data_IF_403963487814
#
_entry.id   IF_403963487814
#
_cell.length_a   1.000
_cell.length_b   1.000
_cell.length_c   1.000
_cell.angle_alpha   90.00
_cell.angle_beta   90.00
_cell.angle_gamma   90.00
#
_symmetry.space_group_name_H-M   'P 1'
#
loop_
_entity.id
_entity.type
_entity.pdbx_description
1 polymer ?
2 non-polymer ?
3 water ?
#
# COMPACT_ATOMS: atom_id res chain seq x y z
N UNK A 1 6.56 -7.69 -21.48
CA UNK A 1 5.94 -8.51 -20.36
C UNK A 1 5.93 -7.81 -18.98
N UNK A 2 5.44 -8.51 -17.92
CA UNK A 2 5.38 -7.90 -16.55
C UNK A 2 6.74 -7.41 -16.03
N UNK A 3 6.76 -6.24 -15.38
CA UNK A 3 8.02 -5.68 -14.86
C UNK A 3 8.42 -6.33 -13.54
N UNK A 4 8.83 -7.61 -13.61
CA UNK A 4 9.28 -8.39 -12.44
C UNK A 4 10.52 -7.85 -11.78
N UNK A 5 11.45 -7.37 -12.59
CA UNK A 5 12.68 -6.80 -12.05
C UNK A 5 12.40 -5.57 -11.18
N UNK A 6 11.61 -4.64 -11.72
CA UNK A 6 11.17 -3.46 -10.98
C UNK A 6 10.45 -3.85 -9.70
N UNK A 7 9.47 -4.76 -9.77
CA UNK A 7 8.77 -5.26 -8.60
C UNK A 7 9.71 -5.78 -7.53
N UNK A 8 10.70 -6.55 -7.97
CA UNK A 8 11.65 -7.16 -7.08
C UNK A 8 12.58 -6.13 -6.42
N UNK A 9 13.03 -5.14 -7.18
CA UNK A 9 13.83 -4.08 -6.60
C UNK A 9 13.02 -3.28 -5.56
N UNK A 10 11.72 -3.06 -5.80
CA UNK A 10 10.90 -2.40 -4.79
C UNK A 10 10.76 -3.28 -3.53
N UNK A 11 10.56 -4.58 -3.73
CA UNK A 11 10.33 -5.46 -2.60
C UNK A 11 11.56 -5.53 -1.70
N UNK A 12 12.72 -5.62 -2.36
CA UNK A 12 14.01 -5.78 -1.72
C UNK A 12 14.38 -4.60 -0.83
N UNK A 13 14.26 -3.38 -1.36
CA UNK A 13 14.68 -2.18 -0.65
C UNK A 13 13.57 -1.48 0.15
N UNK A 14 12.31 -1.74 -0.17
CA UNK A 14 11.21 -0.91 0.36
C UNK A 14 10.01 -1.62 0.99
N UNK A 15 10.13 -2.90 1.33
CA UNK A 15 9.06 -3.55 2.08
C UNK A 15 9.55 -4.18 3.39
N UNK A 16 8.62 -4.23 4.36
CA UNK A 16 8.87 -4.83 5.60
C UNK A 16 7.60 -5.63 5.89
N UNK A 17 7.69 -6.60 6.80
CA UNK A 17 6.52 -7.29 7.31
C UNK A 17 6.00 -6.46 8.51
N UNK A 18 4.74 -6.06 8.46
CA UNK A 18 4.15 -5.31 9.54
C UNK A 18 3.09 -6.18 10.14
N UNK A 19 2.92 -6.09 11.46
CA UNK A 19 1.94 -6.91 12.17
C UNK A 19 1.25 -6.07 13.21
N UNK A 20 -0.07 -6.09 13.18
CA UNK A 20 -0.91 -5.33 14.09
C UNK A 20 -1.79 -6.34 14.78
N UNK A 21 -2.72 -5.84 15.59
CA UNK A 21 -3.77 -6.69 16.17
C UNK A 21 -4.54 -7.51 15.12
N UNK A 22 -4.56 -7.05 13.87
CA UNK A 22 -5.34 -7.73 12.82
C UNK A 22 -4.53 -8.77 12.08
N UNK A 23 -3.23 -8.80 12.29
CA UNK A 23 -2.41 -9.82 11.65
C UNK A 23 -1.31 -9.19 10.83
N UNK A 24 -0.80 -9.94 9.86
CA UNK A 24 0.37 -9.52 9.10
C UNK A 24 -0.01 -8.85 7.79
N UNK A 25 0.77 -7.83 7.39
CA UNK A 25 0.51 -7.13 6.14
C UNK A 25 1.83 -6.84 5.53
N UNK A 26 1.88 -6.90 4.21
CA UNK A 26 2.99 -6.35 3.48
C UNK A 26 3.00 -4.81 3.75
N UNK A 27 4.17 -4.22 4.00
CA UNK A 27 4.23 -2.78 4.24
C UNK A 27 5.26 -2.15 3.35
N UNK A 28 4.80 -1.20 2.55
CA UNK A 28 5.65 -0.45 1.67
C UNK A 28 6.20 0.79 2.36
N UNK A 29 7.52 0.92 2.40
CA UNK A 29 8.18 2.10 2.91
C UNK A 29 8.40 3.05 1.74
N UNK A 30 8.07 4.32 1.97
CA UNK A 30 8.01 5.28 0.88
C UNK A 30 9.21 6.27 0.87
N UNK A 31 9.52 6.86 2.02
CA UNK A 31 10.67 7.73 2.16
C UNK A 31 10.95 7.87 3.66
N UNK A 32 12.19 8.18 4.04
CA UNK A 32 12.50 8.45 5.46
C UNK A 32 12.00 7.31 6.33
N UNK A 33 11.13 7.60 7.30
CA UNK A 33 10.55 6.54 8.11
C UNK A 33 9.05 6.50 7.92
N UNK A 34 8.65 6.86 6.72
CA UNK A 34 7.25 6.92 6.39
C UNK A 34 6.87 5.70 5.52
N UNK A 35 5.79 5.04 5.88
CA UNK A 35 5.39 3.84 5.17
C UNK A 35 3.90 3.86 5.05
N UNK A 36 3.35 2.92 4.28
CA UNK A 36 1.89 2.77 4.21
C UNK A 36 1.41 1.36 4.57
N UNK A 37 0.13 1.27 4.90
CA UNK A 37 -0.49 0.04 5.30
C UNK A 37 -1.99 0.28 5.09
N UNK A 38 -2.74 -0.78 4.74
CA UNK A 38 -4.19 -0.60 4.57
C UNK A 38 -4.83 -0.17 5.86
N UNK A 39 -5.78 0.78 5.79
CA UNK A 39 -6.43 1.29 7.00
C UNK A 39 -7.08 0.23 7.86
N UNK A 40 -7.61 -0.83 7.24
CA UNK A 40 -8.26 -1.84 8.05
C UNK A 40 -7.30 -2.76 8.82
N UNK A 41 -6.00 -2.57 8.67
CA UNK A 41 -5.03 -3.19 9.58
C UNK A 41 -5.15 -2.62 11.00
N UNK A 42 -5.82 -1.46 11.13
CA UNK A 42 -6.14 -0.93 12.44
C UNK A 42 -4.88 -0.65 13.30
N UNK A 43 -3.98 0.18 12.77
CA UNK A 43 -2.71 0.53 13.40
C UNK A 43 -2.92 1.28 14.70
N UNK A 44 -2.21 0.88 15.74
CA UNK A 44 -2.32 1.52 17.07
C UNK A 44 -1.09 2.39 17.32
N UNK A 45 -0.62 2.42 18.56
CA UNK A 45 0.52 3.26 18.85
C UNK A 45 1.85 2.51 18.84
N UNK A 46 1.78 1.19 18.74
CA UNK A 46 2.97 0.40 18.42
C UNK A 46 2.60 -0.64 17.33
N UNK A 47 3.61 -1.09 16.59
CA UNK A 47 3.43 -2.05 15.53
C UNK A 47 4.69 -2.91 15.45
N UNK A 48 4.55 -4.18 15.05
CA UNK A 48 5.75 -4.99 14.76
C UNK A 48 6.21 -4.83 13.36
N UNK A 49 7.50 -4.57 13.22
CA UNK A 49 8.12 -4.42 11.93
C UNK A 49 9.24 -5.50 11.86
N UNK A 50 9.08 -6.47 10.96
CA UNK A 50 9.99 -7.65 10.91
C UNK A 50 10.16 -8.24 12.31
N UNK A 51 9.03 -8.37 13.00
CA UNK A 51 8.97 -8.89 14.37
C UNK A 51 9.62 -8.01 15.46
N UNK A 52 10.08 -6.81 15.10
CA UNK A 52 10.60 -5.86 16.10
C UNK A 52 9.50 -4.85 16.49
N UNK A 53 9.13 -4.83 17.78
CA UNK A 53 8.15 -3.86 18.26
C UNK A 53 8.64 -2.42 18.05
N UNK A 54 7.77 -1.60 17.52
CA UNK A 54 8.15 -0.32 16.94
C UNK A 54 7.06 0.69 17.26
N UNK A 55 7.49 1.86 17.75
CA UNK A 55 6.59 2.98 18.03
C UNK A 55 6.05 3.57 16.73
N UNK A 56 4.74 3.76 16.70
CA UNK A 56 4.12 4.50 15.62
C UNK A 56 4.04 5.97 16.05
N UNK A 57 4.90 6.81 15.50
CA UNK A 57 4.96 8.23 15.85
C UNK A 57 3.81 9.02 15.26
N UNK A 58 3.32 8.58 14.10
CA UNK A 58 2.15 9.20 13.48
C UNK A 58 1.44 8.16 12.62
N UNK A 59 0.12 8.25 12.56
CA UNK A 59 -0.68 7.40 11.64
C UNK A 59 -1.82 8.24 11.07
N UNK A 60 -1.91 8.42 9.74
CA UNK A 60 -3.00 9.20 9.14
C UNK A 60 -3.84 8.31 8.22
N UNK A 61 -5.09 8.08 8.61
CA UNK A 61 -6.03 7.32 7.83
C UNK A 61 -6.63 8.22 6.73
N UNK A 62 -6.16 8.08 5.49
CA UNK A 62 -6.62 8.98 4.41
C UNK A 62 -8.08 8.85 4.06
N UNK A 63 -8.73 10.01 3.92
CA UNK A 63 -10.11 10.12 3.48
C UNK A 63 -10.16 11.25 2.45
N UNK A 64 -11.08 11.19 1.49
CA UNK A 64 -11.15 12.26 0.49
C UNK A 64 -12.12 13.38 0.97
N UNK A 65 -12.32 14.41 0.13
CA UNK A 65 -13.15 15.57 0.55
C UNK A 65 -14.64 15.26 0.69
N UNK A 66 -15.09 14.07 0.24
CA UNK A 66 -16.46 13.61 0.54
C UNK A 66 -16.49 12.88 1.89
N UNK A 67 -15.37 12.92 2.60
CA UNK A 67 -15.22 12.20 3.87
C UNK A 67 -15.40 10.68 3.72
N UNK A 68 -14.87 10.15 2.61
CA UNK A 68 -14.94 8.73 2.34
C UNK A 68 -13.55 8.11 2.45
N UNK A 69 -13.49 6.96 3.11
CA UNK A 69 -12.32 6.09 3.17
C UNK A 69 -11.60 5.94 1.85
N UNK A 70 -10.29 6.18 1.85
CA UNK A 70 -9.40 5.82 0.75
C UNK A 70 -8.63 4.52 1.05
N UNK A 71 -8.75 4.01 2.28
CA UNK A 71 -8.16 2.73 2.70
C UNK A 71 -6.64 2.74 2.81
N UNK A 72 -6.03 3.90 2.61
CA UNK A 72 -4.60 4.07 2.86
C UNK A 72 -4.36 4.71 4.25
N UNK A 73 -3.45 4.14 5.05
CA UNK A 73 -2.95 4.80 6.26
C UNK A 73 -1.46 5.03 6.13
N UNK A 74 -1.03 6.26 6.34
CA UNK A 74 0.36 6.59 6.25
C UNK A 74 0.87 6.60 7.68
N UNK A 75 2.01 5.95 7.92
CA UNK A 75 2.51 5.86 9.27
C UNK A 75 3.94 6.38 9.24
N UNK A 76 4.38 6.95 10.37
CA UNK A 76 5.72 7.38 10.57
C UNK A 76 6.25 6.50 11.70
N UNK A 77 7.45 5.98 11.53
CA UNK A 77 7.87 4.90 12.44
C UNK A 77 9.11 5.33 13.21
N UNK A 78 9.23 4.91 14.47
CA UNK A 78 10.49 5.17 15.19
C UNK A 78 11.49 4.04 14.89
N UNK A 79 12.24 4.18 13.82
CA UNK A 79 13.30 3.24 13.53
C UNK A 79 14.54 3.92 13.06
N UNK A 80 15.63 3.18 13.07
CA UNK A 80 16.92 3.73 12.71
C UNK A 80 17.11 3.88 11.21
N UNK A 81 16.90 2.82 10.44
CA UNK A 81 17.12 2.92 8.98
C UNK A 81 16.02 3.77 8.28
N UNK A 82 16.44 4.61 7.34
CA UNK A 82 15.55 5.31 6.43
C UNK A 82 15.21 4.41 5.23
N UNK A 83 13.99 4.52 4.74
CA UNK A 83 13.66 3.85 3.49
C UNK A 83 14.29 4.65 2.33
N UNK A 84 14.77 3.92 1.33
CA UNK A 84 15.07 4.52 0.03
C UNK A 84 13.87 5.34 -0.46
N UNK A 85 14.12 6.57 -0.89
CA UNK A 85 13.02 7.47 -1.31
C UNK A 85 12.48 7.02 -2.66
N UNK A 86 11.24 6.54 -2.72
CA UNK A 86 10.66 6.03 -3.99
C UNK A 86 9.49 6.91 -4.46
N UNK A 87 9.40 8.12 -3.92
CA UNK A 87 8.30 9.03 -4.31
C UNK A 87 8.32 9.35 -5.81
N UNK A 88 9.49 9.39 -6.44
CA UNK A 88 9.55 9.63 -7.88
C UNK A 88 8.93 8.50 -8.72
N UNK A 89 8.66 7.34 -8.08
CA UNK A 89 8.00 6.23 -8.77
C UNK A 89 6.50 6.24 -8.56
N UNK A 90 5.99 7.20 -7.79
CA UNK A 90 4.54 7.26 -7.60
C UNK A 90 3.85 8.08 -8.72
N UNK A 91 2.72 7.57 -9.26
CA UNK A 91 2.00 8.33 -10.28
C UNK A 91 1.42 9.63 -9.75
N UNK A 92 1.38 10.63 -10.62
CA UNK A 92 0.86 11.91 -10.26
C UNK A 92 -0.66 11.88 -10.21
N UNK A 93 -1.28 11.13 -11.12
CA UNK A 93 -2.71 11.18 -11.33
C UNK A 93 -3.30 9.79 -11.31
N UNK A 94 -4.61 9.69 -11.11
CA UNK A 94 -5.33 8.48 -11.42
C UNK A 94 -5.07 8.03 -12.88
N UNK A 95 -5.09 6.72 -13.11
CA UNK A 95 -4.82 6.16 -14.44
C UNK A 95 -5.18 4.67 -14.47
N UNK A 96 -5.15 4.10 -15.68
CA UNK A 96 -5.31 2.67 -15.93
C UNK A 96 -3.94 2.19 -16.31
N UNK A 97 -3.67 0.90 -16.14
CA UNK A 97 -2.31 0.36 -16.34
C UNK A 97 -2.38 -1.01 -16.97
N UNK A 98 -1.29 -1.40 -17.61
CA UNK A 98 -1.16 -2.70 -18.25
C UNK A 98 -0.21 -3.60 -17.52
N UNK A 99 -0.54 -4.89 -17.48
CA UNK A 99 0.45 -5.90 -17.13
C UNK A 99 1.11 -5.63 -15.76
N UNK A 100 0.29 -5.43 -14.72
CA UNK A 100 0.84 -5.09 -13.39
C UNK A 100 1.28 -6.35 -12.64
N UNK A 101 2.21 -6.16 -11.71
CA UNK A 101 2.60 -7.19 -10.74
C UNK A 101 2.16 -6.79 -9.32
N UNK A 102 1.66 -7.79 -8.59
CA UNK A 102 1.30 -7.72 -7.17
C UNK A 102 2.35 -8.50 -6.36
N UNK A 103 3.11 -7.80 -5.50
CA UNK A 103 4.18 -8.43 -4.74
C UNK A 103 3.88 -8.42 -3.26
N UNK A 104 4.15 -9.55 -2.61
CA UNK A 104 3.78 -9.78 -1.21
C UNK A 104 5.04 -10.08 -0.41
N UNK A 105 5.12 -9.53 0.81
CA UNK A 105 6.23 -9.81 1.75
C UNK A 105 5.65 -9.95 3.17
N UNK A 106 5.33 -11.20 3.54
CA UNK A 106 4.84 -11.57 4.87
C UNK A 106 5.71 -12.71 5.42
N UNK A 107 5.44 -13.18 6.63
CA UNK A 107 6.19 -14.33 7.18
C UNK A 107 5.91 -15.59 6.35
N UNK A 108 4.63 -15.82 6.02
CA UNK A 108 4.23 -16.94 5.18
C UNK A 108 4.80 -16.87 3.76
N UNK A 109 4.82 -15.65 3.20
CA UNK A 109 5.30 -15.46 1.84
C UNK A 109 6.34 -14.35 1.81
N UNK A 110 7.59 -14.68 2.17
CA UNK A 110 8.57 -13.59 2.30
C UNK A 110 8.88 -12.90 0.98
N UNK A 111 8.53 -13.52 -0.14
CA UNK A 111 8.86 -12.94 -1.44
C UNK A 111 8.10 -13.64 -2.56
N UNK A 112 6.98 -13.05 -3.00
CA UNK A 112 6.10 -13.68 -3.97
C UNK A 112 5.58 -12.62 -4.95
N UNK A 113 5.52 -12.98 -6.24
CA UNK A 113 5.14 -12.11 -7.33
C UNK A 113 4.02 -12.74 -8.13
N UNK A 114 2.96 -11.94 -8.33
CA UNK A 114 1.79 -12.31 -9.06
C UNK A 114 1.42 -11.30 -10.16
N UNK A 115 1.54 -11.72 -11.43
CA UNK A 115 1.06 -10.89 -12.55
C UNK A 115 -0.45 -10.88 -12.48
N UNK A 116 -1.05 -9.70 -12.37
CA UNK A 116 -2.50 -9.65 -12.21
C UNK A 116 -3.16 -9.12 -13.50
N UNK A 117 -2.32 -8.78 -14.47
CA UNK A 117 -2.75 -8.27 -15.77
C UNK A 117 -3.07 -6.77 -15.77
N UNK A 118 -4.15 -6.45 -16.46
CA UNK A 118 -4.61 -5.09 -16.67
C UNK A 118 -5.23 -4.56 -15.39
N UNK A 119 -4.95 -3.30 -15.08
CA UNK A 119 -5.44 -2.66 -13.85
C UNK A 119 -6.31 -1.46 -14.26
N UNK A 120 -7.53 -1.41 -13.78
CA UNK A 120 -8.39 -0.32 -14.20
C UNK A 120 -8.73 0.58 -13.00
N UNK A 121 -8.78 1.88 -13.27
CA UNK A 121 -9.28 2.89 -12.33
C UNK A 121 -10.75 2.58 -12.14
N UNK A 122 -11.09 1.97 -11.02
CA UNK A 122 -12.42 1.44 -10.76
C UNK A 122 -13.38 2.43 -10.04
N UNK A 123 -12.82 3.24 -9.14
CA UNK A 123 -13.61 4.25 -8.39
C UNK A 123 -14.14 3.70 -7.09
N UNK A 124 -15.46 3.72 -6.99
CA UNK A 124 -16.17 3.37 -5.79
C UNK A 124 -16.20 1.88 -5.59
N UNK A 125 -15.94 1.47 -4.37
CA UNK A 125 -16.04 0.08 -3.97
C UNK A 125 -16.68 0.06 -2.60
N UNK A 126 -17.68 -0.79 -2.42
CA UNK A 126 -18.18 -1.14 -1.11
C UNK A 126 -17.24 -2.23 -0.57
N UNK A 127 -16.28 -1.83 0.26
CA UNK A 127 -15.22 -2.75 0.64
C UNK A 127 -15.62 -3.49 1.91
N UNK A 128 -16.17 -4.70 1.72
CA UNK A 128 -16.70 -5.52 2.82
C UNK A 128 -17.55 -4.69 3.76
N UNK A 129 -18.37 -3.79 3.20
CA UNK A 129 -19.27 -2.97 4.00
C UNK A 129 -18.86 -1.53 4.28
N UNK A 130 -17.60 -1.16 3.96
CA UNK A 130 -17.12 0.23 4.08
C UNK A 130 -17.05 0.89 2.71
N UNK A 131 -17.86 1.94 2.48
CA UNK A 131 -17.69 2.71 1.22
C UNK A 131 -16.26 3.23 1.09
N UNK A 132 -15.68 3.09 -0.09
CA UNK A 132 -14.29 3.39 -0.30
C UNK A 132 -14.15 3.98 -1.69
N UNK A 133 -13.21 4.91 -1.86
CA UNK A 133 -12.99 5.58 -3.13
C UNK A 133 -11.57 5.36 -3.68
N UNK A 134 -11.44 5.66 -4.97
CA UNK A 134 -10.13 5.69 -5.59
C UNK A 134 -9.50 4.29 -5.68
N UNK A 135 -10.34 3.30 -5.89
CA UNK A 135 -9.91 1.90 -6.02
C UNK A 135 -9.46 1.51 -7.43
N UNK A 136 -8.36 0.76 -7.50
CA UNK A 136 -7.93 0.01 -8.71
C UNK A 136 -8.38 -1.44 -8.68
N UNK A 137 -8.78 -1.96 -9.86
CA UNK A 137 -9.27 -3.32 -9.96
C UNK A 137 -8.47 -4.10 -11.00
N UNK A 138 -8.16 -5.36 -10.67
CA UNK A 138 -7.53 -6.29 -11.59
C UNK A 138 -8.32 -7.57 -11.55
N UNK A 139 -8.36 -8.28 -12.70
CA UNK A 139 -9.07 -9.57 -12.74
C UNK A 139 -8.16 -10.71 -12.35
N UNK A 140 -7.98 -10.86 -11.04
CA UNK A 140 -7.21 -11.94 -10.46
C UNK A 140 -7.81 -12.33 -9.11
N UNK A 141 -7.92 -13.64 -8.84
CA UNK A 141 -8.52 -14.09 -7.57
C UNK A 141 -7.54 -13.99 -6.36
N UNK A 142 -7.42 -12.79 -5.82
CA UNK A 142 -6.51 -12.51 -4.72
C UNK A 142 -7.06 -13.05 -3.43
N UNK A 143 -6.16 -13.23 -2.46
CA UNK A 143 -6.51 -13.96 -1.26
C UNK A 143 -6.14 -13.19 0.00
N UNK A 144 -6.72 -13.64 1.11
CA UNK A 144 -6.28 -13.21 2.43
C UNK A 144 -4.80 -13.54 2.53
N UNK A 145 -4.05 -12.62 3.14
CA UNK A 145 -2.60 -12.78 3.26
C UNK A 145 -1.90 -11.86 2.27
N UNK A 146 -2.63 -11.33 1.31
CA UNK A 146 -2.05 -10.44 0.28
C UNK A 146 -2.30 -8.92 0.48
N UNK A 147 -3.04 -8.56 1.53
CA UNK A 147 -3.28 -7.14 1.84
C UNK A 147 -1.99 -6.42 2.15
N UNK A 148 -1.87 -5.23 1.58
CA UNK A 148 -0.64 -4.45 1.68
C UNK A 148 0.25 -4.74 0.51
N UNK A 149 -0.05 -5.81 -0.23
CA UNK A 149 0.82 -6.19 -1.34
C UNK A 149 0.91 -5.03 -2.32
N UNK A 150 2.10 -4.87 -2.89
CA UNK A 150 2.48 -3.74 -3.71
C UNK A 150 2.19 -4.01 -5.18
N UNK A 151 1.47 -3.07 -5.82
CA UNK A 151 1.07 -3.20 -7.22
C UNK A 151 1.96 -2.27 -7.99
N UNK A 152 2.77 -2.87 -8.88
CA UNK A 152 3.64 -2.10 -9.74
C UNK A 152 3.42 -2.38 -11.24
N UNK A 153 3.86 -1.42 -12.06
CA UNK A 153 4.27 -1.70 -13.43
C UNK A 153 5.73 -1.25 -13.44
N UNK A 154 6.42 -1.46 -14.55
CA UNK A 154 7.74 -0.89 -14.65
C UNK A 154 7.75 0.64 -14.43
N UNK A 155 8.61 1.03 -13.51
CA UNK A 155 8.82 2.42 -13.18
C UNK A 155 7.74 3.07 -12.36
N UNK A 156 6.64 2.38 -12.08
CA UNK A 156 5.58 2.97 -11.25
C UNK A 156 5.05 2.10 -10.10
N UNK A 157 5.02 2.69 -8.90
CA UNK A 157 4.33 2.06 -7.79
C UNK A 157 2.96 2.69 -7.63
N UNK A 158 1.92 1.87 -7.83
CA UNK A 158 0.62 2.44 -8.15
C UNK A 158 -0.45 2.25 -7.11
N UNK A 159 -0.26 1.31 -6.19
CA UNK A 159 -1.23 1.04 -5.14
C UNK A 159 -0.78 -0.08 -4.22
N UNK A 160 -1.65 -0.37 -3.23
CA UNK A 160 -1.43 -1.49 -2.33
C UNK A 160 -2.75 -2.23 -2.22
N UNK A 161 -2.63 -3.55 -2.12
CA UNK A 161 -3.77 -4.44 -2.19
C UNK A 161 -4.61 -4.38 -0.92
N UNK A 162 -5.93 -4.35 -1.06
CA UNK A 162 -6.79 -4.14 0.10
C UNK A 162 -8.00 -5.03 0.12
N UNK A 163 -8.34 -5.66 -1.01
CA UNK A 163 -9.56 -6.47 -1.06
C UNK A 163 -9.73 -7.33 -2.30
N UNK A 164 -10.69 -8.24 -2.25
CA UNK A 164 -11.01 -9.08 -3.43
C UNK A 164 -12.30 -9.80 -3.16
N UNK A 165 -13.02 -10.16 -4.22
CA UNK A 165 -14.31 -10.87 -4.11
C UNK A 165 -14.24 -12.35 -4.56
N UNK A 166 -13.03 -12.89 -4.75
CA UNK A 166 -12.89 -14.26 -5.30
C UNK A 166 -12.56 -14.26 -6.80
N UNK A 167 -12.94 -13.21 -7.52
CA UNK A 167 -12.63 -13.12 -8.95
C UNK A 167 -11.73 -11.91 -9.27
N UNK A 168 -12.01 -10.77 -8.64
CA UNK A 168 -11.20 -9.57 -8.80
C UNK A 168 -10.44 -9.25 -7.52
N UNK A 169 -9.34 -8.53 -7.70
CA UNK A 169 -8.63 -7.90 -6.61
C UNK A 169 -8.75 -6.38 -6.71
N UNK A 170 -8.58 -5.72 -5.57
CA UNK A 170 -8.75 -4.28 -5.47
C UNK A 170 -7.57 -3.69 -4.70
N UNK A 171 -6.98 -2.64 -5.26
CA UNK A 171 -5.90 -1.92 -4.58
C UNK A 171 -6.32 -0.47 -4.33
N UNK A 172 -5.83 0.09 -3.23
CA UNK A 172 -5.99 1.52 -2.98
C UNK A 172 -4.89 2.28 -3.71
N UNK A 173 -5.25 3.38 -4.40
CA UNK A 173 -4.24 4.11 -5.14
C UNK A 173 -3.21 4.77 -4.24
N UNK A 174 -2.00 4.86 -4.76
CA UNK A 174 -0.97 5.72 -4.25
C UNK A 174 -0.76 6.85 -5.26
N UNK A 175 -0.77 8.09 -4.78
CA UNK A 175 -0.53 9.26 -5.60
C UNK A 175 0.61 10.05 -5.01
N UNK A 176 1.41 10.66 -5.88
CA UNK A 176 2.61 11.38 -5.45
C UNK A 176 2.30 12.43 -4.37
N UNK A 177 1.16 13.09 -4.49
CA UNK A 177 0.91 14.25 -3.62
C UNK A 177 0.53 13.79 -2.22
N UNK A 178 0.42 12.47 -1.98
CA UNK A 178 0.10 12.00 -0.60
C UNK A 178 1.30 12.22 0.29
N UNK A 179 2.48 12.40 -0.33
CA UNK A 179 3.75 12.35 0.39
C UNK A 179 4.66 13.55 0.18
N UNK A 180 4.12 14.64 -0.36
CA UNK A 180 4.96 15.81 -0.64
C UNK A 180 5.22 16.58 0.66
N UNK A 181 6.47 17.05 0.83
CA UNK A 181 6.97 17.66 2.10
C UNK A 181 6.02 18.63 2.83
N UNK A 182 5.43 19.57 2.09
CA UNK A 182 4.26 20.42 2.53
C UNK A 182 4.33 21.23 3.87
N UNK A 183 3.27 22.03 4.11
CA UNK A 183 3.09 22.81 5.36
C UNK A 183 1.67 22.56 5.91
N UNK A 184 1.57 22.30 7.22
CA UNK A 184 0.33 21.72 7.79
C UNK A 184 -0.32 22.37 9.06
N UNK A 185 -1.24 21.62 9.67
CA UNK A 185 -2.04 22.08 10.81
C UNK A 185 -2.46 20.87 11.70
N UNK A 186 -3.41 21.09 12.61
CA UNK A 186 -3.87 20.08 13.59
C UNK A 186 -4.72 18.95 12.96
N UNK A 187 -4.20 17.72 12.96
CA UNK A 187 -4.87 16.60 12.26
C UNK A 187 -5.49 15.45 13.09
N UNK A 188 -5.26 15.43 14.41
CA UNK A 188 -5.84 14.39 15.30
C UNK A 188 -6.85 14.96 16.33
N UNK A 189 -7.03 16.16 16.48
X LIG B 1 -6.85 -10.91 4.81
X LIG B 1 -6.86 -9.80 5.35
X LIG B 1 -7.12 -9.79 6.79
X LIG B 1 -6.04 -9.68 7.77
X LIG B 1 -4.61 -9.80 7.22
X LIG B 1 -6.62 -8.48 4.61
X LIG B 1 -6.57 -8.54 3.08
X LIG B 1 -7.89 -9.01 2.45
X LIG B 1 -7.76 -9.48 0.98
X LIG B 1 -9.04 -10.08 0.35
X LIG B 1 -8.81 -10.70 -1.00
X LIG B 1 -8.01 -10.19 -1.95
X LIG B 1 -9.49 -11.76 -1.12
X LIG B 1 -10.29 -12.19 0.04
X LIG B 1 -9.68 -11.27 1.11
X LIG B 1 -8.80 -7.87 2.50
X LIG B 1 -9.96 -7.96 3.17
X LIG B 1 -10.31 -9.00 3.72
X LIG B 1 -10.88 -6.75 3.20
X LIG B 1 -10.94 -6.08 4.59
X LIG B 1 -9.55 -5.64 5.01
X LIG B 1 -9.02 -6.11 6.23
X LIG B 1 -7.74 -5.71 6.62
X LIG B 1 -7.00 -4.84 5.79
X LIG B 1 -7.50 -4.36 4.58
X LIG B 1 -8.79 -4.76 4.20
X LIG B 1 -12.24 -7.16 2.93
X LIG B 1 -12.62 -7.75 1.81
X LIG B 1 -11.88 -7.96 0.87
X LIG B 1 -14.01 -8.13 1.66
X LIG B 1 -14.49 -8.87 0.52
X LIG B 1 -15.08 -7.96 -0.56
X LIG B 1 -16.45 -8.02 -0.85
X LIG B 1 -17.00 -7.19 -1.85
X LIG B 1 -16.19 -6.32 -2.57
X LIG B 1 -14.83 -6.27 -2.27
X LIG B 1 -14.29 -7.09 -1.29
#
# INVERSE_FOLDING_TARGET
>A
GPGFDFAQAIMKKNTVVARTEKGEFTMLGVHDRVAVIPTHASVGETIYINDVETKVLDACALRDLTDTNLEITIVKLDRNQKFRDIRHFLPRYEDDYNDAVLSVHTSKFPNMYIPVGQVTNYGFLNLGGTPTHRILMYNFPTRAGQCGGVVTTTGKVIGIHVGGNGAQGFAAMLLHSYFTDTQKHHHHHH
>B hetero
1 G75 O88 C84 O86 C3 C5 C82 C63 C57 C59 C61 C65 O66 N69 C71 C73 N49 C39 O47 C37 C41 C51 C55 C11 C9 C7 C53 N33 C31 O35 O1 C1 C2 C4 C6 C8 C12 C10
#
